data_IF_132675204632
#
_entry.id   IF_132675204632
#
_cell.length_a   1.000
_cell.length_b   1.000
_cell.length_c   1.000
_cell.angle_alpha   90.00
_cell.angle_beta   90.00
_cell.angle_gamma   90.00
#
_symmetry.space_group_name_H-M   'P 1'
#
loop_
_entity.id
_entity.type
_entity.pdbx_description
1 polymer ?
#
# COMPACT_ATOMS: atom_id res chain seq x y z
N UNK A 1 15.55 -8.67 -0.26
CA UNK A 1 15.37 -9.01 1.05
C UNK A 1 13.98 -7.11 0.87
N UNK A 2 13.48 -7.48 1.72
CA UNK A 2 12.33 -6.25 1.51
C UNK A 2 13.18 -4.83 2.14
N UNK A 3 13.06 -3.94 1.93
CA UNK A 3 13.82 -2.76 2.87
C UNK A 3 12.73 -2.20 3.51
N UNK A 4 12.96 -2.31 5.14
CA UNK A 4 12.32 -1.75 6.18
C UNK A 4 12.68 -0.98 6.67
N UNK A 5 11.75 -0.34 7.41
CA UNK A 5 12.35 0.76 8.56
C UNK A 5 12.01 0.48 9.49
N UNK A 6 12.71 1.60 10.69
CA UNK A 6 12.54 1.05 11.86
C UNK A 6 10.75 0.65 12.38
N UNK A 7 10.58 0.15 13.68
CA UNK A 7 9.44 0.16 14.13
C UNK A 7 8.49 1.66 15.07
N UNK A 8 9.46 2.09 15.11
CA UNK A 8 9.09 4.02 15.43
C UNK A 8 8.79 4.55 14.76
N UNK A 9 9.58 4.61 13.39
CA UNK A 9 9.47 5.41 12.16
C UNK A 9 7.83 5.43 12.00
N UNK A 10 7.91 3.95 11.71
CA UNK A 10 5.97 3.45 10.82
C UNK A 10 5.01 3.46 12.03
N UNK A 11 5.48 3.98 13.27
CA UNK A 11 4.54 4.55 14.64
C UNK A 11 4.50 6.10 14.33
N UNK A 12 5.50 6.63 13.96
CA UNK A 12 5.61 8.13 13.92
C UNK A 12 5.17 8.28 12.46
N UNK A 13 4.98 7.78 11.41
CA UNK A 13 4.27 7.91 10.32
C UNK A 13 2.62 7.54 9.94
N UNK A 14 2.41 6.37 11.06
CA UNK A 14 1.16 6.52 11.59
C UNK A 14 0.61 7.63 12.09
N UNK A 15 1.16 8.13 13.36
CA UNK A 15 0.33 9.50 13.64
C UNK A 15 0.25 11.10 12.68
N UNK A 16 0.86 10.76 11.44
CA UNK A 16 1.04 11.91 10.74
C UNK A 16 -0.20 11.48 9.64
N UNK A 17 -1.20 13.33 9.20
CA UNK A 17 -2.54 12.65 8.56
C UNK A 17 -1.83 12.48 6.83
N UNK A 18 -2.22 11.66 5.88
CA UNK A 18 -2.35 11.22 4.81
C UNK A 18 -1.95 12.15 3.90
N UNK A 19 -2.62 13.47 4.07
CA UNK A 19 -2.87 15.02 3.40
C UNK A 19 -0.82 15.72 3.27
N UNK A 20 -0.73 15.43 4.50
CA UNK A 20 0.52 16.18 5.17
C UNK A 20 1.83 15.22 4.85
N UNK A 21 1.77 14.36 5.15
CA UNK A 21 2.47 12.94 4.00
C UNK A 21 2.96 13.16 2.41
N UNK A 22 1.77 13.06 1.64
CA UNK A 22 1.46 13.48 0.25
C UNK A 22 2.46 15.00 -0.24
N UNK A 23 1.63 15.63 0.75
CA UNK A 23 2.40 16.93 0.89
C UNK A 23 4.10 17.34 0.54
N UNK A 24 4.76 16.36 1.62
CA UNK A 24 5.83 16.06 1.99
C UNK A 24 6.62 15.35 0.62
N UNK A 25 6.13 14.43 -0.42
CA UNK A 25 6.51 13.72 -1.01
C UNK A 25 6.67 14.46 -2.47
N UNK A 26 5.86 15.43 -2.92
CA UNK A 26 5.64 16.34 -3.88
C UNK A 26 6.45 17.14 -3.45
N UNK A 27 7.78 17.15 -2.34
CA UNK A 27 8.93 18.15 -2.21
C UNK A 27 10.32 17.41 -3.38
N UNK A 28 9.73 15.86 -3.26
CA UNK A 28 11.02 15.18 -4.05
C UNK A 28 10.58 15.32 -5.51
N UNK A 29 9.82 16.31 -6.04
CA UNK A 29 9.35 16.15 -7.38
C UNK A 29 9.58 14.54 -8.37
N UNK A 30 9.09 13.85 -7.61
CA UNK A 30 9.08 13.02 -8.32
C UNK A 30 7.70 12.47 -9.39
N UNK A 31 6.45 12.87 -9.16
CA UNK A 31 5.28 12.68 -9.98
C UNK A 31 5.00 14.35 -9.91
N UNK A 32 4.06 14.38 -11.15
CA UNK A 32 3.05 15.36 -11.31
C UNK A 32 1.83 15.13 -9.43
N UNK A 33 1.96 17.24 -9.37
CA UNK A 33 1.22 17.28 -8.07
C UNK A 33 -0.74 16.99 -8.30
N UNK A 34 -0.78 16.72 -9.49
CA UNK A 34 -2.57 16.70 -9.48
C UNK A 34 -2.53 14.79 -9.39
N UNK A 35 -1.43 14.49 -9.51
CA UNK A 35 -1.74 12.69 -9.86
C UNK A 35 -0.96 11.89 -8.57
N UNK A 36 -1.61 11.26 -8.17
CA UNK A 36 -1.42 10.16 -7.35
C UNK A 36 -2.14 8.53 -7.53
N UNK A 37 -2.10 8.05 -6.51
CA UNK A 37 -1.89 6.17 -6.73
C UNK A 37 -3.71 5.77 -6.09
N UNK A 38 -4.32 6.55 -5.18
CA UNK A 38 -5.71 6.48 -4.66
C UNK A 38 -6.66 7.01 -5.52
N UNK A 39 -7.75 5.98 -5.91
CA UNK A 39 -8.53 7.03 -6.52
C UNK A 39 -9.70 7.77 -5.61
N UNK A 40 -10.81 8.57 -6.02
CA UNK A 40 -11.54 8.71 -4.84
C UNK A 40 -13.09 8.10 -4.70
N UNK A 41 -12.68 6.63 -5.50
CA UNK A 41 -13.99 5.51 -5.42
C UNK A 41 -13.17 4.49 -3.96
N UNK A 42 -11.79 4.52 -3.63
CA UNK A 42 -11.55 4.03 -2.80
C UNK A 42 -12.01 4.52 -1.32
N UNK A 43 -12.67 3.95 -0.43
CA UNK A 43 -13.11 4.86 0.84
C UNK A 43 -12.95 3.58 2.28
N UNK A 44 -12.42 4.30 3.12
CA UNK A 44 -12.65 3.66 4.22
C UNK A 44 -13.88 2.92 4.76
N UNK A 45 -14.22 1.45 4.76
CA UNK A 45 -15.46 0.89 5.16
C UNK A 45 -15.46 1.36 6.95
N UNK A 46 -14.76 1.19 7.19
CA UNK A 46 -14.81 1.00 8.67
C UNK A 46 -14.52 2.46 9.60
N UNK A 47 -15.08 3.13 9.94
CA UNK A 47 -14.98 4.17 10.29
C UNK A 47 -13.99 4.98 11.73
N UNK A 48 -13.90 3.99 12.11
CA UNK A 48 -13.43 3.80 13.74
C UNK A 48 -11.95 2.93 13.53
N UNK A 49 -11.65 2.41 12.70
CA UNK A 49 -10.47 2.07 11.87
C UNK A 49 -9.39 3.26 11.90
N UNK A 50 -8.20 3.52 13.10
CA UNK A 50 -6.92 4.23 12.79
C UNK A 50 -6.25 4.42 11.96
N UNK A 51 -5.53 5.75 11.40
CA UNK A 51 -4.42 5.69 9.88
C UNK A 51 -3.75 4.49 10.68
N UNK A 52 -3.52 3.80 9.10
CA UNK A 52 -1.93 2.90 9.38
C UNK A 52 -1.13 3.12 8.43
N UNK A 53 -0.41 2.24 8.80
CA UNK A 53 0.87 2.48 7.62
C UNK A 53 1.94 0.84 7.56
N UNK A 54 1.86 0.83 6.26
CA UNK A 54 2.96 -0.81 6.39
C UNK A 54 3.09 -1.10 5.05
N UNK A 55 3.63 -1.91 4.86
CA UNK A 55 3.98 -3.02 3.37
C UNK A 55 3.21 -3.27 2.28
N UNK A 56 3.27 -2.71 1.20
CA UNK A 56 2.27 -2.81 0.23
C UNK A 56 2.74 -4.30 -0.18
N UNK A 57 1.67 -4.87 -0.45
CA UNK A 57 1.31 -6.75 -1.17
C UNK A 57 0.98 -6.43 -2.24
N UNK A 58 1.26 -6.05 -3.34
CA UNK A 58 0.58 -5.65 -4.43
C UNK A 58 0.16 -6.95 -5.32
N UNK A 59 -0.80 -6.78 -5.98
CA UNK A 59 -1.45 -7.70 -7.02
C UNK A 59 -2.25 -7.06 -7.99
N UNK A 60 -2.51 -7.85 -9.15
CA UNK A 60 -3.54 -7.27 -10.19
C UNK A 60 -4.27 -8.24 -10.56
N UNK A 61 -5.72 -7.98 -11.09
CA UNK A 61 -6.81 -8.71 -11.28
C UNK A 61 -7.32 -8.49 -12.41
N UNK A 62 -7.41 -9.32 -13.51
CA UNK A 62 -7.86 -9.01 -15.03
C UNK A 62 -8.97 -9.53 -14.79
N UNK A 63 -10.73 -9.62 -14.99
CA UNK A 63 -11.48 -10.55 -15.53
C UNK A 63 -11.87 -9.75 -17.14
N UNK A 64 -10.98 -9.24 -17.85
CA UNK A 64 -11.57 -9.13 -19.10
C UNK A 64 -10.34 -9.60 -20.13
N UNK A 65 -9.12 -10.09 -19.44
CA UNK A 65 -7.87 -10.98 -20.32
C UNK A 65 -7.48 -12.03 -19.79
N UNK A 66 -7.96 -13.37 -20.09
CA UNK A 66 -7.17 -14.16 -19.81
C UNK A 66 -5.71 -14.35 -19.42
N UNK A 67 -4.75 -13.07 -20.48
CA UNK A 67 -3.37 -13.22 -20.11
C UNK A 67 -2.77 -12.55 -19.22
N UNK A 68 -1.79 -13.34 -18.28
CA UNK A 68 -1.20 -14.00 -16.97
C UNK A 68 -0.64 -14.77 -16.61
N UNK A 69 0.05 -14.70 -15.79
CA UNK A 69 0.67 -16.05 -14.89
C UNK A 69 -0.85 -16.13 -13.79
N UNK A 70 -1.79 -17.27 -13.53
CA UNK A 70 -2.43 -17.72 -12.81
C UNK A 70 -1.77 -18.27 -11.18
N UNK A 71 -2.36 -16.82 -10.38
CA UNK A 71 -1.09 -17.05 -9.14
C UNK A 71 -1.92 -18.19 -8.03
N UNK A 72 -1.27 -19.45 -7.82
CA UNK A 72 -2.27 -20.31 -7.19
C UNK A 72 -2.60 -19.80 -5.73
N UNK A 73 -3.49 -20.18 -4.88
CA UNK A 73 -3.37 -19.99 -3.40
C UNK A 73 -2.31 -19.89 -2.39
N UNK A 74 -1.63 -20.67 -3.15
CA UNK A 74 -0.69 -21.29 -1.88
C UNK A 74 0.42 -20.21 -2.50
N UNK A 75 1.08 -19.86 -3.49
CA UNK A 75 1.97 -19.11 -3.93
C UNK A 75 1.87 -17.78 -3.33
N UNK A 76 0.41 -16.93 -3.69
CA UNK A 76 -0.29 -16.18 -2.79
C UNK A 76 -0.11 -15.93 -1.18
N UNK A 77 -0.18 -16.96 -0.64
CA UNK A 77 -0.16 -16.84 0.76
C UNK A 77 1.50 -16.95 1.02
N UNK A 78 2.12 -17.82 -0.11
CA UNK A 78 3.94 -17.19 0.53
C UNK A 78 4.62 -16.07 0.15
N UNK A 79 3.88 -15.88 -1.13
CA UNK A 79 3.91 -13.81 -0.85
C UNK A 79 3.30 -13.23 -0.04
N UNK A 80 2.64 -13.00 0.53
CA UNK A 80 1.75 -12.20 1.80
C UNK A 80 2.53 -12.58 2.47
N UNK A 81 3.09 -13.60 2.98
CA UNK A 81 4.00 -14.11 4.36
C UNK A 81 5.32 -13.79 4.05
N UNK A 82 5.79 -13.58 3.16
CA UNK A 82 7.32 -13.10 2.76
C UNK A 82 7.57 -11.40 3.40
N UNK A 83 6.34 -10.71 2.74
CA UNK A 83 6.45 -9.28 3.16
C UNK A 83 6.73 -8.83 4.98
N UNK A 84 7.03 -8.00 5.11
CA UNK A 84 7.50 -7.50 6.78
C UNK A 84 5.79 -6.88 6.91
N UNK A 85 5.82 -6.88 8.45
CA UNK A 85 4.14 -6.60 8.69
C UNK A 85 4.80 -5.01 9.61
N UNK A 86 3.70 -4.29 9.57
CA UNK A 86 2.50 -4.41 9.19
C UNK A 86 2.35 -4.82 7.44
N UNK A 87 1.54 -5.50 7.01
CA UNK A 87 1.15 -5.32 5.64
C UNK A 87 -0.09 -5.27 4.90
N UNK A 88 -0.43 -4.40 4.08
CA UNK A 88 -1.38 -3.80 3.36
C UNK A 88 -1.77 -4.84 1.64
N UNK A 89 -2.87 -5.21 1.48
CA UNK A 89 -2.85 -6.43 0.05
C UNK A 89 -3.52 -4.81 -0.51
N UNK A 90 -2.76 -4.57 -1.98
CA UNK A 90 -3.56 -3.26 -2.78
C UNK A 90 -3.20 -4.03 -4.32
N UNK A 91 -5.05 -3.74 -4.57
CA UNK A 91 -5.02 -4.47 -5.53
C UNK A 91 -6.10 -3.93 -6.94
#
# INVERSE_FOLDING_TARGET
MYQTISPELLKTLSEIDCPSICNAIEGFNIQPKNEGFMLPEIKGVFQDLPPVVGYAVTGVISAVRQEGRNVSREDWWDLIASVPEPRFIVL
#
